data_IF_209660505824
#
_entry.id   IF_209660505824
#
_cell.length_a   1.000
_cell.length_b   1.000
_cell.length_c   1.000
_cell.angle_alpha   90.00
_cell.angle_beta   90.00
_cell.angle_gamma   90.00
#
_symmetry.space_group_name_H-M   'P 1'
#
loop_
_entity.id
_entity.type
_entity.pdbx_description
1 polymer ?
#
# COMPACT_ATOMS: atom_id res chain seq x y z
N UNK A 1 -25.17 -52.12 -45.70
CA UNK A 1 -24.43 -51.36 -45.42
C UNK A 1 -24.74 -49.84 -45.31
N UNK A 2 -24.87 -49.66 -44.23
CA UNK A 2 -25.30 -48.13 -43.34
C UNK A 2 -24.15 -47.46 -44.03
N UNK A 3 -24.94 -45.96 -44.82
CA UNK A 3 -23.82 -45.13 -45.22
C UNK A 3 -23.97 -44.20 -44.19
N UNK A 4 -23.20 -44.05 -42.97
CA UNK A 4 -23.12 -43.29 -42.05
C UNK A 4 -22.50 -41.90 -42.79
N UNK A 5 -23.78 -41.21 -42.49
CA UNK A 5 -23.63 -39.79 -42.74
C UNK A 5 -22.43 -38.75 -42.11
N UNK A 6 -21.69 -38.22 -42.56
CA UNK A 6 -20.75 -37.60 -41.93
C UNK A 6 -21.27 -36.78 -40.48
N UNK A 7 -21.81 -36.95 -39.49
CA UNK A 7 -22.11 -36.05 -38.60
C UNK A 7 -20.90 -34.72 -38.46
N UNK A 8 -21.83 -33.99 -38.74
CA UNK A 8 -20.73 -32.63 -38.72
C UNK A 8 -19.98 -31.81 -37.48
N UNK A 9 -19.14 -31.23 -37.28
CA UNK A 9 -18.16 -30.68 -36.41
C UNK A 9 -18.97 -29.05 -36.31
N UNK A 10 -18.90 -28.81 -35.18
CA UNK A 10 -18.81 -27.67 -35.09
C UNK A 10 -17.42 -27.05 -34.89
N UNK A 11 -16.72 -26.23 -36.02
CA UNK A 11 -15.64 -26.09 -35.06
C UNK A 11 -15.66 -24.05 -34.99
N UNK A 12 -15.33 -23.36 -33.88
CA UNK A 12 -15.10 -22.53 -33.13
C UNK A 12 -13.69 -22.03 -32.93
N UNK A 13 -13.34 -21.11 -33.63
CA UNK A 13 -11.70 -20.56 -33.33
C UNK A 13 -12.23 -19.40 -32.54
N UNK A 14 -11.37 -19.21 -31.63
CA UNK A 14 -11.04 -17.92 -30.89
C UNK A 14 -9.79 -17.15 -31.77
N UNK A 15 -10.23 -16.33 -31.85
CA UNK A 15 -9.59 -14.90 -32.62
C UNK A 15 -9.09 -13.74 -32.09
N UNK A 16 -7.96 -13.57 -32.00
CA UNK A 16 -7.15 -12.53 -31.27
C UNK A 16 -8.10 -11.01 -31.21
N UNK A 17 -9.01 -10.53 -32.58
CA UNK A 17 -9.82 -9.96 -32.47
C UNK A 17 -10.94 -9.89 -31.68
N UNK A 18 -11.25 -10.51 -30.92
CA UNK A 18 -12.00 -10.76 -30.20
C UNK A 18 -13.30 -11.12 -30.73
N UNK A 19 -13.93 -11.21 -32.13
CA UNK A 19 -14.66 -11.85 -32.88
C UNK A 19 -14.26 -13.41 -32.87
N UNK A 20 -15.19 -14.49 -32.49
CA UNK A 20 -15.30 -15.73 -32.37
C UNK A 20 -15.22 -16.31 -34.25
N UNK A 21 -14.42 -17.37 -34.73
CA UNK A 21 -15.41 -17.37 -35.98
C UNK A 21 -15.65 -18.83 -36.23
N UNK A 22 -16.66 -19.56 -36.46
CA UNK A 22 -17.63 -21.12 -35.87
C UNK A 22 -17.81 -21.11 -37.42
N UNK A 23 -17.78 -22.20 -37.69
CA UNK A 23 -18.01 -22.62 -39.24
C UNK A 23 -18.12 -24.29 -38.90
N UNK A 24 -19.20 -24.75 -39.68
CA UNK A 24 -19.34 -26.58 -39.84
C UNK A 24 -18.10 -27.32 -40.74
N UNK A 25 -17.82 -28.70 -40.22
CA UNK A 25 -16.90 -29.37 -41.27
C UNK A 25 -17.15 -30.55 -40.77
N UNK A 26 -17.22 -31.99 -41.94
CA UNK A 26 -17.50 -33.62 -41.27
C UNK A 26 -16.23 -33.69 -40.40
N UNK A 27 -16.34 -34.19 -40.04
CA UNK A 27 -15.37 -35.48 -38.89
C UNK A 27 -13.93 -36.12 -39.89
N UNK A 28 -14.80 -36.31 -40.99
CA UNK A 28 -13.52 -36.86 -42.34
C UNK A 28 -13.12 -35.68 -43.25
N UNK A 29 -13.17 -34.31 -42.33
CA UNK A 29 -12.73 -33.51 -43.37
C UNK A 29 -10.99 -33.22 -43.09
N UNK A 30 -9.98 -33.17 -44.18
CA UNK A 30 -8.72 -33.03 -43.65
C UNK A 30 -8.61 -31.57 -43.06
N UNK A 31 -7.51 -31.68 -42.12
CA UNK A 31 -7.07 -30.33 -41.60
C UNK A 31 -7.02 -29.44 -42.49
N UNK A 32 -6.33 -29.40 -44.00
CA UNK A 32 -5.87 -28.39 -45.07
C UNK A 32 -7.57 -27.64 -45.52
N UNK A 33 -8.68 -28.51 -45.54
CA UNK A 33 -9.60 -28.01 -45.51
C UNK A 33 -10.38 -27.21 -44.52
N UNK A 34 -10.00 -27.53 -43.16
CA UNK A 34 -10.40 -26.77 -41.97
C UNK A 34 -9.53 -25.30 -42.18
N UNK A 35 -8.61 -25.20 -42.56
CA UNK A 35 -7.57 -24.08 -42.70
C UNK A 35 -7.80 -23.29 -43.97
N UNK A 36 -8.35 -23.96 -45.16
CA UNK A 36 -8.94 -23.22 -46.91
C UNK A 36 -10.04 -22.08 -46.18
N UNK A 37 -10.85 -22.77 -45.24
CA UNK A 37 -12.38 -22.38 -44.90
C UNK A 37 -12.12 -21.29 -43.61
N UNK A 38 -10.45 -21.65 -42.87
CA UNK A 38 -10.46 -20.43 -41.91
C UNK A 38 -9.94 -18.91 -42.63
N UNK A 39 -9.33 -19.84 -43.60
CA UNK A 39 -8.17 -18.24 -44.93
C UNK A 39 -9.78 -17.33 -45.36
N UNK A 40 -10.79 -18.54 -45.89
CA UNK A 40 -12.03 -17.82 -46.89
C UNK A 40 -12.44 -16.73 -45.61
N UNK A 41 -12.69 -16.65 -44.05
CA UNK A 41 -13.27 -16.27 -43.13
C UNK A 41 -12.36 -15.02 -42.36
N UNK A 42 -11.21 -15.38 -42.52
CA UNK A 42 -9.97 -14.69 -42.21
C UNK A 42 -8.75 -14.22 -42.81
N UNK A 43 -8.85 -13.55 -43.92
CA UNK A 43 -7.86 -13.32 -44.83
C UNK A 43 -6.39 -12.72 -43.94
N UNK A 44 -6.66 -12.25 -43.14
CA UNK A 44 -5.73 -11.31 -42.39
C UNK A 44 -4.99 -11.85 -41.60
N UNK A 45 -5.05 -13.89 -41.12
CA UNK A 45 -4.70 -14.41 -41.20
C UNK A 45 -2.95 -15.07 -41.54
N UNK A 46 -3.48 -14.86 -43.09
CA UNK A 46 -2.41 -15.83 -44.20
C UNK A 46 -1.12 -15.09 -44.18
N UNK A 47 -1.29 -13.76 -43.97
CA UNK A 47 -0.10 -13.09 -44.29
C UNK A 47 0.94 -13.00 -42.42
N UNK A 48 0.48 -13.68 -41.56
CA UNK A 48 0.73 -12.85 -39.95
C UNK A 48 1.35 -14.83 -39.79
N UNK A 49 2.41 -14.10 -38.91
CA UNK A 49 2.67 -15.85 -38.41
C UNK A 49 1.49 -16.09 -37.27
N UNK A 50 1.49 -17.52 -36.87
CA UNK A 50 0.15 -17.52 -35.94
C UNK A 50 0.16 -18.80 -35.42
N UNK A 51 -0.60 -19.16 -34.24
CA UNK A 51 -0.25 -20.60 -33.75
C UNK A 51 -1.41 -21.28 -33.41
N UNK A 52 -2.51 -22.20 -34.17
CA UNK A 52 -3.92 -22.22 -33.68
C UNK A 52 -3.34 -24.16 -32.53
N UNK A 53 -4.09 -23.90 -31.98
CA UNK A 53 -3.97 -24.60 -31.05
C UNK A 53 -5.49 -25.51 -30.41
N UNK A 54 -5.63 -26.70 -30.22
CA UNK A 54 -7.12 -27.09 -29.13
C UNK A 54 -7.05 -26.15 -27.93
N UNK A 55 -8.21 -26.87 -26.83
CA UNK A 55 -8.14 -26.52 -25.73
C UNK A 55 -6.93 -27.50 -24.52
N UNK A 56 -6.82 -28.30 -25.35
CA UNK A 56 -5.70 -29.46 -24.36
C UNK A 56 -3.83 -28.64 -25.12
N UNK A 57 -3.97 -27.42 -25.54
CA UNK A 57 -2.88 -26.95 -26.53
C UNK A 57 -1.91 -27.97 -27.48
N UNK A 58 -2.60 -29.01 -28.02
CA UNK A 58 -2.22 -29.54 -29.06
C UNK A 58 -1.94 -29.20 -30.53
N UNK A 59 -0.89 -28.90 -31.29
CA UNK A 59 -0.68 -27.52 -32.15
C UNK A 59 -1.32 -28.28 -33.49
N UNK A 60 -2.28 -27.33 -34.06
CA UNK A 60 -3.06 -27.85 -35.13
C UNK A 60 -2.47 -28.12 -36.29
N UNK A 61 -1.80 -29.03 -37.51
CA UNK A 61 -0.69 -28.65 -38.71
C UNK A 61 -1.89 -28.70 -39.63
N UNK A 62 -1.10 -28.08 -40.66
CA UNK A 62 -1.30 -28.61 -42.13
C UNK A 62 -1.07 -29.82 -42.70
N UNK A 63 -1.82 -30.73 -42.37
CA UNK A 63 -2.31 -31.98 -42.56
C UNK A 63 -3.23 -32.76 -43.07
N UNK A 64 -3.07 -33.73 -43.99
CA UNK A 64 -4.13 -34.21 -44.59
C UNK A 64 -4.93 -35.25 -43.29
N UNK A 65 -4.66 -35.63 -42.01
CA UNK A 65 -5.01 -36.10 -40.89
C UNK A 65 -6.95 -35.50 -40.63
N UNK A 66 -7.55 -36.47 -40.33
CA UNK A 66 -9.02 -35.97 -40.33
C UNK A 66 -9.14 -35.25 -39.21
N UNK A 67 -10.07 -33.98 -38.88
CA UNK A 67 -10.89 -33.55 -37.67
C UNK A 67 -10.96 -34.17 -36.92
N UNK A 68 -11.47 -35.53 -37.15
CA UNK A 68 -11.71 -36.41 -35.72
C UNK A 68 -10.41 -36.81 -34.89
N UNK A 69 -9.09 -36.76 -35.27
CA UNK A 69 -8.29 -36.75 -34.86
C UNK A 69 -7.53 -35.48 -33.79
N UNK A 70 -8.57 -34.10 -33.93
CA UNK A 70 -8.35 -33.56 -32.78
C UNK A 70 -9.56 -33.01 -31.71
N UNK A 71 -10.40 -34.01 -32.01
CA UNK A 71 -11.61 -34.39 -30.77
C UNK A 71 -11.47 -35.25 -29.67
N UNK A 72 -11.59 -34.61 -28.27
CA UNK A 72 -11.19 -35.95 -27.25
C UNK A 72 -11.91 -37.16 -27.10
N UNK A 73 -12.98 -36.83 -27.85
CA UNK A 73 -14.15 -37.96 -27.62
C UNK A 73 -14.64 -38.16 -29.11
N UNK A 74 -15.23 -39.62 -29.44
CA UNK A 74 -15.64 -39.59 -31.16
C UNK A 74 -17.13 -39.32 -30.70
N UNK A 75 -17.56 -38.97 -29.96
CA UNK A 75 -19.17 -38.24 -30.00
C UNK A 75 -19.00 -36.83 -29.80
N UNK A 76 -17.83 -36.27 -29.78
CA UNK A 76 -18.15 -34.67 -29.56
C UNK A 76 -18.38 -34.35 -31.33
N UNK A 77 -19.30 -32.94 -30.56
CA UNK A 77 -19.95 -32.53 -32.09
C UNK A 77 -19.60 -30.88 -32.28
N UNK A 78 -18.61 -30.82 -30.89
CA UNK A 78 -17.86 -28.85 -31.30
C UNK A 78 -16.28 -29.41 -31.11
N UNK A 79 -15.21 -28.69 -31.82
CA UNK A 79 -14.16 -28.31 -31.81
C UNK A 79 -13.70 -26.88 -31.61
N UNK A 80 -13.10 -26.80 -30.52
CA UNK A 80 -12.47 -25.34 -29.81
C UNK A 80 -11.33 -25.41 -30.13
N UNK A 81 -10.82 -24.15 -30.99
CA UNK A 81 -9.40 -23.84 -31.53
C UNK A 81 -9.05 -22.66 -31.05
N UNK A 82 -7.90 -21.91 -30.37
CA UNK A 82 -7.25 -20.99 -29.79
C UNK A 82 -6.25 -20.53 -31.10
N UNK A 83 -6.51 -19.65 -31.86
CA UNK A 83 -5.35 -18.34 -32.59
C UNK A 83 -4.79 -17.81 -31.67
N UNK A 84 -3.68 -18.25 -31.83
CA UNK A 84 -2.45 -16.97 -31.17
C UNK A 84 -1.40 -16.23 -31.56
N UNK A 85 -0.78 -15.46 -31.63
CA UNK A 85 0.40 -14.91 -33.14
C UNK A 85 1.36 -15.25 -31.96
N UNK A 86 2.56 -15.55 -32.22
CA UNK A 86 3.86 -15.97 -31.59
C UNK A 86 4.07 -14.85 -31.39
N UNK A 87 4.76 -14.06 -30.14
CA UNK A 87 4.81 -12.92 -29.71
C UNK A 87 6.31 -13.43 -29.94
N UNK A 88 7.37 -12.07 -30.91
CA UNK A 88 8.71 -11.66 -30.89
C UNK A 88 8.83 -11.96 -29.00
N UNK A 89 9.80 -12.88 -28.42
CA UNK A 89 10.01 -12.66 -27.03
C UNK A 89 10.92 -11.80 -26.59
N UNK A 90 10.91 -11.48 -25.21
CA UNK A 90 11.65 -10.98 -24.67
C UNK A 90 11.63 -11.86 -23.60
N UNK A 91 12.90 -11.66 -23.04
CA UNK A 91 13.04 -12.69 -21.78
C UNK A 91 12.28 -12.07 -20.71
N UNK A 92 11.36 -12.16 -20.23
CA UNK A 92 10.25 -11.85 -19.38
C UNK A 92 10.65 -11.53 -18.50
N UNK A 93 10.04 -10.58 -17.48
CA UNK A 93 10.29 -10.14 -16.17
C UNK A 93 9.33 -11.76 -15.01
N UNK A 94 9.38 -12.60 -15.84
CA UNK A 94 9.11 -13.55 -14.56
C UNK A 94 10.44 -14.27 -13.74
N UNK A 95 11.52 -14.16 -14.19
CA UNK A 95 12.94 -14.54 -13.77
C UNK A 95 13.15 -13.41 -12.82
N UNK A 96 12.83 -11.73 -12.78
CA UNK A 96 12.81 -11.14 -12.16
C UNK A 96 11.89 -11.29 -10.99
N UNK A 97 10.92 -11.49 -11.20
CA UNK A 97 9.69 -11.65 -10.23
C UNK A 97 10.28 -13.24 -9.57
N UNK A 98 10.68 -14.11 -9.69
CA UNK A 98 11.20 -15.24 -9.29
C UNK A 98 12.27 -14.75 -8.00
N UNK A 99 13.49 -13.68 -8.80
CA UNK A 99 14.45 -13.65 -8.18
C UNK A 99 14.19 -12.60 -6.83
N UNK A 100 12.96 -11.65 -7.40
CA UNK A 100 12.25 -10.37 -5.93
C UNK A 100 11.91 -11.39 -5.07
N UNK A 101 10.95 -12.23 -5.59
CA UNK A 101 10.33 -13.58 -4.58
C UNK A 101 11.64 -13.82 -3.38
N UNK A 102 12.74 -14.72 -4.04
CA UNK A 102 13.44 -15.33 -3.55
C UNK A 102 14.37 -14.68 -2.86
N UNK A 103 14.55 -13.36 -3.18
CA UNK A 103 15.08 -12.42 -2.01
C UNK A 103 14.47 -12.40 -1.08
N UNK A 104 13.19 -11.96 -0.82
CA UNK A 104 12.25 -11.84 0.43
C UNK A 104 11.77 -13.14 1.61
N UNK A 105 12.24 -14.03 0.32
CA UNK A 105 11.84 -15.60 1.57
C UNK A 105 13.65 -15.90 2.09
N UNK A 106 14.40 -15.50 1.28
CA UNK A 106 15.86 -15.44 2.30
C UNK A 106 15.52 -14.51 3.21
N UNK A 107 15.22 -13.39 3.05
CA UNK A 107 15.69 -12.24 4.08
C UNK A 107 14.88 -12.88 5.74
N UNK A 108 13.38 -13.70 5.29
CA UNK A 108 12.90 -14.14 6.13
C UNK A 108 13.09 -15.02 7.16
N UNK A 109 13.73 -15.73 6.18
CA UNK A 109 14.30 -17.09 7.21
C UNK A 109 15.41 -16.79 8.14
N UNK A 110 16.41 -15.34 7.90
CA UNK A 110 17.66 -15.54 8.61
C UNK A 110 16.93 -14.69 9.99
N UNK A 111 16.29 -14.53 10.12
CA UNK A 111 15.38 -13.15 11.42
C UNK A 111 14.55 -14.66 12.08
N UNK A 112 13.94 -15.62 11.07
CA UNK A 112 13.48 -16.57 12.07
C UNK A 112 14.61 -17.89 12.80
N UNK A 113 15.93 -17.78 12.06
CA UNK A 113 16.95 -18.39 12.39
C UNK A 113 17.28 -18.52 13.91
N UNK A 114 17.55 -17.32 14.72
CA UNK A 114 17.70 -17.26 16.22
C UNK A 114 16.40 -17.77 16.57
N UNK A 115 15.14 -17.61 16.15
CA UNK A 115 14.15 -18.34 16.38
C UNK A 115 13.90 -19.64 16.60
N UNK A 116 14.47 -19.88 15.95
CA UNK A 116 13.85 -21.55 15.04
C UNK A 116 15.03 -22.36 16.17
N UNK A 117 15.87 -21.60 17.19
CA UNK A 117 16.51 -22.76 17.98
C UNK A 117 16.17 -22.09 19.48
N UNK A 118 15.02 -21.09 19.72
CA UNK A 118 14.34 -21.09 20.85
C UNK A 118 13.69 -22.53 21.42
N UNK A 119 12.85 -22.98 20.16
CA UNK A 119 12.57 -24.30 21.02
C UNK A 119 13.14 -25.34 21.40
N UNK A 120 14.65 -25.51 20.82
CA UNK A 120 15.97 -26.68 21.47
C UNK A 120 16.24 -26.48 23.12
N UNK A 121 16.69 -27.30 24.04
CA UNK A 121 16.81 -27.40 25.12
C UNK A 121 17.98 -27.67 25.37
N UNK A 122 18.77 -26.71 26.78
CA UNK A 122 20.21 -26.96 26.85
C UNK A 122 19.95 -28.33 28.40
N UNK A 123 21.40 -29.15 27.37
CA UNK A 123 21.92 -30.36 28.31
C UNK A 123 21.12 -30.44 29.99
N UNK A 124 20.84 -29.00 30.78
CA UNK A 124 19.87 -29.12 31.74
C UNK A 124 18.65 -29.23 31.76
N UNK A 125 18.33 -29.36 30.34
CA UNK A 125 16.96 -29.69 30.17
C UNK A 125 15.91 -28.77 30.04
N UNK A 126 16.51 -27.56 30.01
CA UNK A 126 15.63 -25.86 29.94
C UNK A 126 15.89 -25.31 28.37
N UNK A 127 14.30 -25.04 27.99
CA UNK A 127 14.40 -24.69 26.98
C UNK A 127 15.09 -23.26 26.32
N UNK A 128 15.99 -22.65 25.67
CA UNK A 128 16.80 -21.81 25.02
C UNK A 128 16.23 -20.56 25.02
N UNK A 129 14.93 -20.51 25.05
CA UNK A 129 14.01 -19.23 24.94
C UNK A 129 13.83 -18.89 26.53
N UNK A 130 13.67 -19.65 27.73
CA UNK A 130 13.39 -19.43 29.13
C UNK A 130 14.75 -19.02 29.53
N UNK A 131 15.93 -19.22 29.13
CA UNK A 131 17.49 -19.38 29.58
C UNK A 131 17.63 -17.64 29.03
N UNK A 132 17.17 -17.53 27.84
CA UNK A 132 17.11 -16.00 27.34
C UNK A 132 16.30 -14.61 28.03
N UNK A 133 14.61 -15.35 28.33
CA UNK A 133 13.84 -14.80 28.94
C UNK A 133 15.16 -14.69 30.16
N UNK A 134 15.49 -15.03 30.68
CA UNK A 134 15.87 -15.01 32.16
C UNK A 134 17.22 -14.42 32.38
N UNK A 135 17.84 -14.46 31.26
CA UNK A 135 19.18 -13.22 30.77
C UNK A 135 18.61 -12.04 30.63
N UNK A 136 17.70 -11.30 29.47
CA UNK A 136 17.07 -10.23 29.66
C UNK A 136 16.44 -9.78 31.05
N UNK A 137 15.57 -10.49 31.96
CA UNK A 137 15.27 -10.18 33.30
C UNK A 137 16.63 -9.54 33.79
N UNK A 138 17.52 -10.35 33.72
CA UNK A 138 18.89 -10.24 34.88
C UNK A 138 19.45 -9.12 34.17
N UNK A 139 19.57 -8.87 33.25
CA UNK A 139 20.31 -7.20 32.77
C UNK A 139 19.17 -6.36 33.18
N UNK A 140 18.01 -6.10 32.70
CA UNK A 140 17.25 -5.05 33.23
C UNK A 140 17.64 -5.08 35.09
N UNK A 141 17.09 -6.24 35.75
CA UNK A 141 17.11 -5.76 36.73
C UNK A 141 19.06 -5.28 37.57
N UNK A 142 20.03 -5.82 36.57
CA UNK A 142 20.73 -5.35 37.23
C UNK A 142 21.27 -3.78 36.31
N UNK A 143 20.40 -3.08 35.39
CA UNK A 143 20.62 -1.92 34.49
C UNK A 143 19.61 -0.98 35.44
N UNK A 144 18.52 -1.84 36.19
CA UNK A 144 17.39 -0.79 37.25
C UNK A 144 18.35 0.63 38.02
N UNK A 145 19.55 -0.28 38.84
CA UNK A 145 19.82 0.92 40.14
C UNK A 145 20.84 2.03 39.20
N UNK A 146 20.94 1.33 37.87
CA UNK A 146 22.03 2.78 37.28
C UNK A 146 21.03 3.88 36.68
N UNK A 147 20.01 3.17 35.59
CA UNK A 147 19.09 3.88 35.56
C UNK A 147 18.03 5.06 36.82
N UNK A 148 18.03 4.27 37.73
CA UNK A 148 17.78 5.23 38.94
C UNK A 148 18.45 6.34 39.31
N UNK A 149 19.76 5.95 39.37
CA UNK A 149 20.76 6.86 39.62
C UNK A 149 21.12 7.74 38.57
N UNK A 150 20.89 7.72 37.37
CA UNK A 150 20.75 8.87 35.97
C UNK A 150 19.85 9.62 36.44
N UNK A 151 18.53 8.76 36.84
CA UNK A 151 17.55 9.95 36.82
C UNK A 151 17.21 10.87 38.09
N UNK A 152 17.54 10.73 38.98
CA UNK A 152 18.43 11.17 40.09
C UNK A 152 19.27 11.95 40.17
N UNK A 153 20.28 12.08 39.37
CA UNK A 153 21.10 12.76 38.83
C UNK A 153 20.30 14.13 38.23
N UNK A 154 19.66 13.46 36.94
CA UNK A 154 19.46 14.16 36.11
C UNK A 154 18.22 15.56 36.97
N UNK A 155 17.47 14.82 37.69
CA UNK A 155 16.54 15.36 38.44
C UNK A 155 17.19 16.37 39.78
N UNK A 156 18.26 16.09 40.47
CA UNK A 156 19.07 17.01 41.13
C UNK A 156 19.93 18.32 40.22
N UNK A 157 20.01 18.09 38.97
CA UNK A 157 20.73 19.13 37.53
C UNK A 157 19.57 20.20 37.83
N UNK A 158 18.52 19.30 37.13
CA UNK A 158 17.02 20.11 36.80
C UNK A 158 16.68 21.22 38.37
N UNK A 159 16.69 20.46 39.04
CA UNK A 159 16.67 20.98 40.56
C UNK A 159 17.79 22.56 41.05
N UNK A 160 19.33 22.15 40.38
CA UNK A 160 20.08 23.00 40.61
C UNK A 160 19.89 24.46 39.41
N UNK A 161 19.46 23.60 38.57
CA UNK A 161 19.50 24.92 37.04
C UNK A 161 18.01 25.82 37.72
N UNK A 162 16.81 25.37 38.50
CA UNK A 162 16.00 25.99 38.91
C UNK A 162 16.61 27.17 40.30
N UNK A 163 17.40 26.59 40.68
CA UNK A 163 17.79 27.17 41.41
C UNK A 163 18.48 28.14 41.39
N UNK A 164 19.13 27.94 40.57
CA UNK A 164 20.50 29.02 39.79
C UNK A 164 19.97 30.09 38.96
N UNK A 165 18.90 29.54 38.62
CA UNK A 165 17.68 30.56 37.93
C UNK A 165 17.06 31.42 38.55
N UNK A 166 16.35 30.96 39.90
CA UNK A 166 16.04 31.83 40.85
C UNK A 166 16.98 32.92 41.50
N UNK A 167 18.13 32.03 41.76
CA UNK A 167 19.04 33.11 42.22
C UNK A 167 19.30 34.36 41.64
N UNK A 168 20.00 34.03 40.01
CA UNK A 168 20.15 34.94 39.02
C UNK A 168 18.60 35.81 38.81
N UNK A 169 17.40 35.34 39.09
CA UNK A 169 16.43 36.29 39.15
C UNK A 169 16.58 37.45 40.25
N UNK A 170 16.59 36.44 41.62
CA UNK A 170 16.35 37.65 42.93
C UNK A 170 17.76 38.39 42.91
N UNK A 171 18.96 37.71 42.19
CA UNK A 171 20.14 39.09 42.34
C UNK A 171 19.56 39.85 41.31
N UNK A 172 19.24 39.44 40.27
CA UNK A 172 18.38 40.66 39.32
C UNK A 172 17.47 41.73 39.71
N UNK A 173 16.67 41.04 41.04
CA UNK A 173 15.74 42.19 41.87
C UNK A 173 16.45 42.73 43.15
N UNK A 174 17.75 42.27 43.38
CA UNK A 174 18.07 42.96 44.57
C UNK A 174 18.80 43.95 43.77
N UNK A 175 19.72 43.45 42.23
CA UNK A 175 20.85 44.59 42.10
C UNK A 175 19.62 45.59 41.74
N UNK A 176 18.89 45.40 40.72
CA UNK A 176 17.45 46.26 40.52
C UNK A 176 16.91 47.27 41.57
N UNK A 177 18.18 47.92 42.00
CA UNK A 177 17.25 48.92 43.00
C UNK A 177 15.99 49.83 42.49
N UNK A 178 14.79 49.40 42.89
CA UNK A 178 13.42 50.26 42.32
C UNK A 178 13.60 50.22 40.74
N UNK A 179 13.57 49.34 39.91
CA UNK A 179 13.55 50.00 39.01
C UNK A 179 12.25 49.00 37.99
N UNK A 180 11.70 48.03 39.09
CA UNK A 180 10.87 47.41 38.40
C UNK A 180 9.61 47.61 38.58
N UNK A 181 9.20 48.81 37.90
CA UNK A 181 8.21 48.98 37.64
C UNK A 181 7.06 48.37 36.26
N UNK A 182 6.35 47.74 36.37
CA UNK A 182 5.48 46.86 35.40
C UNK A 182 5.96 47.50 34.07
N UNK A 183 6.49 47.15 33.33
CA UNK A 183 6.56 47.44 31.47
C UNK A 183 5.46 48.72 31.26
N UNK A 184 5.81 49.70 30.98
CA UNK A 184 4.43 50.61 30.68
C UNK A 184 4.47 50.18 29.40
N UNK A 185 4.90 49.51 28.80
CA UNK A 185 4.54 48.91 27.13
C UNK A 185 3.83 48.13 27.55
N UNK A 186 3.46 47.58 28.52
CA UNK A 186 2.35 46.20 28.80
C UNK A 186 1.04 46.47 29.42
N UNK A 187 0.85 47.87 29.55
CA UNK A 187 0.28 48.52 30.55
C UNK A 187 -0.75 49.04 29.04
N UNK A 188 0.07 49.87 28.16
CA UNK A 188 -0.55 50.41 27.09
C UNK A 188 -0.62 49.07 26.05
N UNK A 189 -0.31 48.16 26.06
CA UNK A 189 -0.62 47.21 25.37
C UNK A 189 -2.02 46.96 25.59
N UNK A 190 -2.20 46.74 26.96
CA UNK A 190 -3.25 45.98 27.76
C UNK A 190 -4.40 47.05 27.31
N UNK A 191 -4.17 48.39 27.52
CA UNK A 191 -5.32 49.60 27.60
C UNK A 191 -6.35 49.67 26.16
N UNK A 192 -4.94 49.52 24.86
CA UNK A 192 -5.48 49.31 23.78
C UNK A 192 -6.16 48.04 23.45
N UNK A 193 -6.04 47.11 24.09
CA UNK A 193 -6.81 45.98 23.81
C UNK A 193 -8.31 45.78 24.12
N UNK A 194 -7.93 46.87 25.51
CA UNK A 194 -9.46 47.00 26.34
C UNK A 194 -10.25 47.80 25.70
N UNK A 195 -9.55 48.76 25.09
CA UNK A 195 -10.32 49.92 23.84
C UNK A 195 -10.84 49.55 22.72
N UNK A 196 -10.07 48.36 21.86
CA UNK A 196 -10.65 47.75 21.21
C UNK A 196 -11.87 47.15 21.34
N UNK A 197 -11.99 46.93 22.20
CA UNK A 197 -12.89 45.76 22.68
C UNK A 197 -14.13 46.97 22.90
N UNK A 198 -13.83 47.98 23.69
CA UNK A 198 -15.11 49.04 23.95
C UNK A 198 -15.82 49.54 22.72
N UNK A 199 -14.58 50.16 21.82
CA UNK A 199 -15.11 50.74 20.34
C UNK A 199 -15.81 49.43 19.56
N UNK A 200 -15.72 47.85 19.89
CA UNK A 200 -16.25 47.28 18.84
C UNK A 200 -17.49 47.07 19.42
N UNK A 201 -18.04 47.31 20.90
CA UNK A 201 -19.44 46.59 21.67
C UNK A 201 -20.41 48.49 21.51
N UNK A 202 -19.23 49.65 21.79
CA UNK A 202 -20.26 51.06 21.21
C UNK A 202 -20.64 50.90 19.83
N UNK A 203 -20.00 50.70 18.54
CA UNK A 203 -20.57 50.26 17.26
C UNK A 203 -21.52 49.65 17.09
N UNK A 204 -21.52 48.39 17.60
CA UNK A 204 -22.23 46.96 17.74
C UNK A 204 -23.77 47.86 18.07
N UNK A 205 -23.60 48.74 19.55
CA UNK A 205 -24.94 49.55 19.79
C UNK A 205 -25.39 50.79 18.83
N UNK A 206 -24.55 51.15 18.52
CA UNK A 206 -24.63 52.21 17.53
C UNK A 206 -25.34 51.57 16.05
N UNK A 207 -24.80 50.43 15.78
CA UNK A 207 -25.75 49.94 14.10
C UNK A 207 -27.08 48.96 15.16
N UNK A 208 -27.43 48.92 15.81
CA UNK A 208 -28.48 48.02 16.79
C UNK A 208 -29.52 49.03 16.93
N UNK A 209 -29.12 50.44 17.29
CA UNK A 209 -29.94 51.87 17.04
C UNK A 209 -30.09 52.26 16.44
N UNK A 210 -29.78 51.95 14.96
CA UNK A 210 -29.78 52.76 13.66
C UNK A 210 -30.72 51.84 12.84
N UNK A 211 -30.54 50.19 13.73
CA UNK A 211 -31.21 49.30 12.50
C UNK A 211 -32.80 49.12 13.16
N UNK A 212 -32.99 49.95 14.37
CA UNK A 212 -34.67 49.71 15.06
C UNK A 212 -35.75 51.59 14.70
N UNK A 213 -35.07 52.03 13.49
CA UNK A 213 -36.16 53.04 13.37
C UNK A 213 -36.87 53.29 11.56
N UNK A 214 -35.98 52.07 11.06
CA UNK A 214 -36.78 51.59 9.42
C UNK A 214 -37.22 50.36 9.41
N UNK A 215 -38.30 50.43 9.41
CA UNK A 215 -39.50 49.20 9.40
C UNK A 215 -40.32 48.73 10.20
N UNK A 216 -41.61 49.53 9.84
CA UNK A 216 -43.35 49.20 9.53
C UNK A 216 -43.90 49.39 8.50
N UNK A 217 -44.27 48.22 7.28
CA UNK A 217 -45.36 48.08 7.07
C UNK A 217 -45.30 46.94 6.12
N UNK A 218 -46.25 46.55 6.46
CA UNK A 218 -46.96 45.42 4.98
C UNK A 218 -46.92 43.48 4.91
N UNK A 219 -47.72 42.77 5.52
CA UNK A 219 -48.35 41.82 4.80
C UNK A 219 -47.73 40.29 4.60
N UNK A 220 -48.46 39.19 5.05
CA UNK A 220 -48.90 38.40 5.23
C UNK A 220 -48.47 37.67 3.63
N UNK A 221 -48.41 36.14 3.26
CA UNK A 221 -48.56 34.98 3.98
C UNK A 221 -47.56 33.83 3.84
N UNK A 222 -48.35 32.87 4.45
CA UNK A 222 -47.70 31.47 4.03
C UNK A 222 -46.68 29.99 4.74
N UNK A 223 -47.23 28.65 4.25
CA UNK A 223 -47.64 27.50 5.48
C UNK A 223 -46.48 26.56 4.50
N UNK A 224 -45.67 26.03 5.37
CA UNK A 224 -45.12 24.68 5.28
C UNK A 224 -43.26 24.86 5.10
N UNK A 225 -42.28 24.31 5.78
CA UNK A 225 -42.14 22.73 5.97
C UNK A 225 -40.52 22.33 6.68
N UNK A 226 -41.16 21.55 7.41
CA UNK A 226 -40.39 20.51 7.71
C UNK A 226 -38.51 20.72 7.96
N UNK A 227 -37.88 20.94 9.21
CA UNK A 227 -36.74 20.03 9.77
C UNK A 227 -36.36 19.97 10.96
N UNK A 228 -35.96 18.10 11.42
CA UNK A 228 -35.94 17.91 12.61
C UNK A 228 -34.61 18.36 13.45
N UNK A 229 -34.59 19.01 14.63
CA UNK A 229 -34.48 18.87 15.97
C UNK A 229 -33.09 18.39 15.89
N UNK A 230 -31.71 18.21 15.59
CA UNK A 230 -30.32 17.60 15.73
C UNK A 230 -30.01 16.96 17.55
N UNK A 231 -30.25 16.02 17.70
CA UNK A 231 -29.94 15.51 18.64
C UNK A 231 -28.43 15.69 19.10
N UNK A 232 -28.47 15.67 20.09
CA UNK A 232 -27.06 15.56 20.90
C UNK A 232 -26.99 14.07 21.33
N UNK A 233 -25.68 13.52 20.59
CA UNK A 233 -25.48 12.10 20.66
C UNK A 233 -24.73 12.57 21.99
N UNK A 234 -24.94 11.75 22.95
CA UNK A 234 -24.47 11.83 24.07
C UNK A 234 -23.68 10.23 23.85
N UNK A 235 -22.09 10.61 23.57
CA UNK A 235 -20.94 9.35 23.36
C UNK A 235 -19.93 9.27 24.73
N UNK A 236 -20.69 8.38 25.60
CA UNK A 236 -19.86 6.79 25.30
C UNK A 236 -18.88 7.13 25.71
N UNK A 237 -18.84 6.83 27.45
CA UNK A 237 -17.63 5.94 28.37
C UNK A 237 -17.05 4.66 27.00
N UNK A 238 -15.93 4.70 26.92
CA UNK A 238 -15.08 3.92 26.14
C UNK A 238 -14.83 4.35 24.84
N UNK A 239 -13.14 4.03 24.78
CA UNK A 239 -12.78 4.24 23.68
C UNK A 239 -11.55 5.60 23.45
N UNK A 240 -9.77 4.99 24.23
CA UNK A 240 -9.05 5.61 24.58
C UNK A 240 -7.74 4.84 24.75
N UNK A 241 -7.62 4.45 23.18
CA UNK A 241 -6.44 3.98 22.92
C UNK A 241 -6.44 3.35 21.23
N UNK A 242 -6.65 4.48 20.62
CA UNK A 242 -6.10 4.16 19.19
C UNK A 242 -5.31 5.39 18.49
N UNK A 243 -5.16 6.03 19.16
CA UNK A 243 -3.99 7.24 18.53
C UNK A 243 -2.30 6.75 18.44
N UNK A 244 -1.80 5.37 18.16
CA UNK A 244 -0.40 5.61 17.93
C UNK A 244 -0.31 4.02 16.62
N UNK A 245 -0.56 5.16 15.67
CA UNK A 245 0.19 4.13 14.21
C UNK A 245 -0.06 5.42 13.00
N UNK A 246 0.25 6.50 12.91
CA UNK A 246 0.00 7.77 11.94
C UNK A 246 1.58 7.34 10.87
N UNK A 247 1.99 6.44 10.13
CA UNK A 247 3.03 5.99 9.15
C UNK A 247 3.07 7.28 8.44
N UNK A 248 4.27 8.15 8.53
CA UNK A 248 4.80 9.35 7.95
C UNK A 248 5.56 8.62 6.75
N UNK A 249 5.63 7.67 5.84
CA UNK A 249 6.44 7.99 4.69
C UNK A 249 6.84 8.65 3.99
N UNK A 250 8.89 9.51 4.63
CA UNK A 250 9.13 10.62 4.12
C UNK A 250 10.27 9.77 3.06
N UNK A 251 10.11 10.34 1.56
CA UNK A 251 10.68 10.13 0.34
C UNK A 251 11.71 10.41 0.72
N UNK A 252 13.13 9.63 1.01
CA UNK A 252 14.47 10.16 0.77
C UNK A 252 15.29 9.96 -0.68
N UNK A 253 15.16 11.34 -1.36
CA UNK A 253 15.92 11.57 -2.70
C UNK A 253 17.10 11.19 -2.29
N UNK A 254 18.07 10.08 -2.57
CA UNK A 254 19.40 9.90 -2.62
C UNK A 254 19.75 10.29 -4.10
N UNK A 255 20.40 11.43 -4.07
CA UNK A 255 21.12 11.89 -5.30
C UNK A 255 22.13 10.81 -5.64
N UNK A 256 22.58 10.04 -6.74
CA UNK A 256 23.45 9.93 -7.79
C UNK A 256 24.55 10.18 -7.80
N UNK A 257 25.65 9.75 -6.77
CA UNK A 257 27.40 10.47 -6.94
C UNK A 257 28.10 9.97 -6.09
N UNK A 258 28.15 9.10 -5.67
CA UNK A 258 29.07 8.39 -4.43
C UNK A 258 29.35 6.89 -4.49
N UNK A 259 29.29 6.00 -5.27
CA UNK A 259 29.33 4.89 -5.82
C UNK A 259 30.87 4.31 -6.24
N UNK A 260 32.33 5.06 -5.16
CA UNK A 260 33.34 4.46 -5.34
C UNK A 260 33.40 2.66 -5.14
N UNK A 261 33.72 1.97 -6.69
CA UNK A 261 33.84 0.73 -6.58
C UNK A 261 34.86 0.06 -5.87
N UNK A 262 34.90 -1.02 -5.19
CA UNK A 262 35.70 -2.00 -4.79
C UNK A 262 35.84 -2.86 -5.73
N UNK A 263 37.32 -3.19 -6.19
CA UNK A 263 37.83 -3.63 -7.27
C UNK A 263 37.93 -5.57 -6.23
N UNK A 264 37.30 -5.96 -7.20
CA UNK A 264 36.78 -7.67 -6.57
C UNK A 264 37.70 -8.64 -8.20
N UNK A 265 39.11 -8.82 -7.41
CA UNK A 265 40.39 -9.53 -7.69
C UNK A 265 39.75 -11.05 -8.11
N UNK A 266 39.25 -11.07 -9.28
CA UNK A 266 38.76 -12.86 -9.91
C UNK A 266 40.22 -13.55 -9.57
N UNK A 267 39.74 -14.40 -8.66
CA UNK A 267 40.60 -15.74 -8.71
C UNK A 267 39.75 -16.76 -9.70
N UNK A 268 40.55 -17.07 -10.82
CA UNK A 268 40.43 -17.64 -11.82
C UNK A 268 40.70 -19.17 -11.19
N UNK A 269 39.73 -19.75 -11.66
CA UNK A 269 39.39 -21.70 -12.07
C UNK A 269 39.53 -21.89 -13.17
N UNK A 270 40.60 -23.02 -13.05
CA UNK A 270 41.46 -23.05 -14.94
C UNK A 270 40.49 -24.12 -15.92
N UNK A 271 40.85 -23.98 -16.66
CA UNK A 271 40.29 -25.07 -18.07
C UNK A 271 40.75 -26.60 -17.68
N UNK A 272 39.63 -27.47 -18.26
CA UNK A 272 40.09 -28.59 -18.19
C UNK A 272 40.66 -28.91 -19.63
N UNK A 273 41.48 -29.62 -20.00
CA UNK A 273 41.86 -29.94 -21.53
C UNK A 273 41.24 -31.47 -21.43
#
# INVERSE_FOLDING_TARGET
MESTAPSPVTVIVNSIKGQNIAFTTPKDASLTSLYDTLYERAPWIQNSSYILTTNSRRAVRHAEEPVSTLLSSPSDTFLSLRLTVPLCGGKGGFGSILRAQGGRMSSRKKKNQADANASSRNLDGRRLRTVAEAKTLAEYLAIKPEMEQREKDERRKRWEDIVASTERKQEELQNAGGKARLDGKWLEDKEEAENKTKEAIEKMLLAQMESSEEDEEEAKPSTSSSKPTQQRAMFGWDDEDDEFMSDSDEEDDVSEEDAKQPDFEGKGKGKAA
#
